data_IF_427666652750
#
_entry.id   IF_427666652750
#
_cell.length_a   1.000
_cell.length_b   1.000
_cell.length_c   1.000
_cell.angle_alpha   90.00
_cell.angle_beta   90.00
_cell.angle_gamma   90.00
#
_symmetry.space_group_name_H-M   'P 1'
#
loop_
_entity.id
_entity.type
_entity.pdbx_description
1 polymer ?
#
# COMPACT_ATOMS: atom_id res chain seq x y z
N UNK A 1 17.06 19.72 4.07
CA UNK A 1 17.46 18.17 3.95
C UNK A 1 15.77 17.71 4.15
N UNK A 2 15.76 16.92 3.00
CA UNK A 2 14.19 16.52 2.98
C UNK A 2 13.95 15.02 4.14
N UNK A 3 12.90 14.65 4.82
CA UNK A 3 12.77 13.82 5.48
C UNK A 3 12.34 12.40 4.85
N UNK A 4 12.82 11.48 4.81
CA UNK A 4 12.28 10.11 4.62
C UNK A 4 11.08 9.35 5.02
N UNK A 5 9.97 9.51 3.85
CA UNK A 5 8.95 8.47 5.12
C UNK A 5 8.86 7.41 3.93
N UNK A 6 8.68 6.24 4.96
CA UNK A 6 8.48 5.13 4.05
C UNK A 6 6.76 4.86 4.06
N UNK A 7 6.62 4.61 3.07
CA UNK A 7 4.66 4.31 3.07
C UNK A 7 4.26 2.97 2.19
N UNK A 8 3.89 2.03 3.37
CA UNK A 8 3.76 0.98 2.84
C UNK A 8 2.32 0.49 2.76
N UNK A 9 1.68 0.59 1.64
CA UNK A 9 0.43 -0.65 1.83
C UNK A 9 0.72 -1.61 1.76
N UNK A 10 -0.65 -2.49 2.36
CA UNK A 10 -0.72 -4.03 2.49
C UNK A 10 -2.23 -3.95 1.38
N UNK A 11 -2.04 -4.65 -0.19
CA UNK A 11 -3.14 -4.54 -0.86
C UNK A 11 -4.36 -5.27 -0.53
N UNK A 12 -4.06 -6.20 0.44
CA UNK A 12 -5.24 -7.36 0.88
C UNK A 12 -6.00 -6.66 2.07
N UNK A 13 -5.52 -5.98 2.48
CA UNK A 13 -5.84 -5.53 3.49
C UNK A 13 -7.09 -5.05 4.12
N UNK A 14 -8.01 -5.32 5.15
CA UNK A 14 -9.31 -4.99 5.18
C UNK A 14 -10.49 -5.58 4.31
N UNK A 15 -9.72 -6.27 3.61
CA UNK A 15 -11.11 -7.75 2.45
C UNK A 15 -11.67 -8.42 2.96
N UNK A 16 -11.53 -9.37 4.30
CA UNK A 16 -12.26 -10.01 5.51
C UNK A 16 -13.42 -9.56 5.97
N UNK A 17 -13.58 -7.96 5.93
CA UNK A 17 -14.52 -7.02 7.06
C UNK A 17 -16.11 -7.28 6.03
N UNK A 18 -16.13 -6.79 4.77
CA UNK A 18 -17.17 -6.94 4.47
C UNK A 18 -18.12 -8.57 4.18
N UNK A 19 -17.15 -9.15 4.24
CA UNK A 19 -17.64 -10.82 4.33
C UNK A 19 -17.91 -11.53 5.83
N UNK A 20 -17.60 -11.02 6.44
CA UNK A 20 -17.75 -11.31 7.96
C UNK A 20 -16.56 -12.48 7.90
N UNK A 21 -15.57 -12.87 7.33
CA UNK A 21 -14.44 -13.45 7.55
C UNK A 21 -13.42 -12.94 8.89
N UNK A 22 -13.37 -14.29 9.80
CA UNK A 22 -12.45 -13.46 10.35
C UNK A 22 -10.93 -13.30 9.83
N UNK A 23 -10.76 -12.38 9.47
CA UNK A 23 -8.86 -11.87 9.22
C UNK A 23 -9.08 -11.97 7.93
N UNK A 24 -7.70 -11.02 7.50
CA UNK A 24 -7.63 -11.20 6.12
C UNK A 24 -6.49 -12.31 5.76
N UNK A 25 -6.31 -13.35 6.59
CA UNK A 25 -5.06 -13.54 6.82
C UNK A 25 -4.82 -14.94 5.78
N UNK A 26 -3.88 -15.08 4.79
CA UNK A 26 -3.25 -16.24 4.17
C UNK A 26 -4.98 -16.66 2.85
N UNK A 27 -5.38 -17.63 2.78
CA UNK A 27 -6.03 -18.31 2.34
C UNK A 27 -7.78 -17.79 2.00
N UNK A 28 -8.22 -17.15 3.11
CA UNK A 28 -9.19 -16.14 3.36
C UNK A 28 -8.89 -15.17 2.44
N UNK A 29 -8.21 -14.26 2.47
CA UNK A 29 -7.88 -12.93 1.65
C UNK A 29 -8.10 -13.53 0.24
N UNK A 30 -7.47 -14.52 -0.31
CA UNK A 30 -7.38 -15.39 -1.79
C UNK A 30 -8.92 -15.53 -2.02
N UNK A 31 -9.82 -16.07 -1.40
CA UNK A 31 -11.11 -16.46 -1.60
C UNK A 31 -12.02 -15.25 -1.73
N UNK A 32 -12.07 -14.02 -0.65
CA UNK A 32 -12.60 -12.91 -0.87
C UNK A 32 -12.34 -12.01 -1.77
N UNK A 33 -11.08 -12.45 -2.33
CA UNK A 33 -10.54 -11.80 -3.60
C UNK A 33 -11.24 -12.57 -5.03
N UNK A 34 -11.25 -13.45 -5.03
CA UNK A 34 -12.06 -14.69 -5.90
C UNK A 34 -13.71 -14.07 -6.03
N UNK A 35 -14.18 -13.64 -4.92
CA UNK A 35 -15.65 -13.41 -4.17
C UNK A 35 -15.28 -11.90 -4.64
N UNK A 36 -14.58 -11.81 -5.45
CA UNK A 36 -14.85 -9.78 -5.91
C UNK A 36 -15.00 -9.06 -4.59
N UNK A 37 -14.65 -9.46 -3.60
CA UNK A 37 -14.53 -8.24 -2.51
C UNK A 37 -13.17 -7.38 -2.90
N UNK A 38 -13.39 -5.86 -2.61
CA UNK A 38 -12.70 -5.23 -2.72
C UNK A 38 -11.75 -4.70 -1.26
N UNK A 39 -10.80 -5.11 -1.23
CA UNK A 39 -9.50 -4.42 -0.29
C UNK A 39 -9.91 -2.82 0.28
N UNK A 40 -10.20 -2.69 1.25
CA UNK A 40 -10.20 -1.28 1.49
C UNK A 40 -8.89 -0.04 1.84
N UNK A 41 -7.72 -1.09 1.97
CA UNK A 41 -6.40 -0.25 1.81
C UNK A 41 -6.34 0.56 0.81
N UNK A 42 -6.08 0.02 -0.69
CA UNK A 42 -5.88 1.44 -1.36
C UNK A 42 -6.77 2.61 -1.71
N UNK A 43 -7.62 2.17 -1.23
CA UNK A 43 -8.47 3.67 -1.37
C UNK A 43 -8.14 4.45 0.29
N UNK A 44 -8.04 3.98 1.15
CA UNK A 44 -7.49 5.04 2.18
C UNK A 44 -5.99 5.51 1.99
N UNK A 45 -5.33 4.30 1.54
CA UNK A 45 -3.88 4.93 1.37
C UNK A 45 -4.08 6.42 0.16
N UNK A 46 -4.98 6.16 -0.69
CA UNK A 46 -5.09 7.54 -1.81
C UNK A 46 -5.09 8.86 -0.63
N UNK A 47 -6.08 8.00 0.05
CA UNK A 47 -6.73 9.23 0.70
C UNK A 47 -5.66 10.26 1.69
N UNK A 48 -4.54 9.55 2.15
CA UNK A 48 -4.00 9.93 3.14
C UNK A 48 -2.69 10.68 2.10
N UNK A 49 -2.66 10.15 1.15
CA UNK A 49 -1.56 11.04 0.63
C UNK A 49 -1.92 12.03 -0.46
N UNK A 50 -3.30 12.23 -0.36
CA UNK A 50 -3.85 13.45 -0.86
C UNK A 50 -3.96 14.36 -0.21
N UNK A 51 -4.02 13.92 1.22
CA UNK A 51 -4.37 14.77 2.47
C UNK A 51 -2.75 15.72 2.68
N UNK A 52 -1.68 14.39 2.71
CA UNK A 52 -0.31 15.19 2.43
C UNK A 52 -0.02 15.88 1.56
N UNK A 53 -0.46 15.74 0.23
CA UNK A 53 -0.14 17.10 -1.34
C UNK A 53 -0.78 18.19 -0.41
N UNK A 54 -2.35 18.00 -0.17
CA UNK A 54 -3.18 19.19 0.55
C UNK A 54 -2.37 20.11 1.53
N UNK A 55 -1.54 19.54 2.19
CA UNK A 55 -0.76 20.33 3.57
C UNK A 55 0.62 20.26 3.11
N UNK A 56 1.04 20.17 1.86
CA UNK A 56 2.64 20.64 0.98
C UNK A 56 3.24 20.01 2.27
N UNK A 57 3.30 18.72 2.39
CA UNK A 57 4.41 18.12 2.82
C UNK A 57 5.09 17.24 1.96
N UNK A 58 4.67 17.07 0.44
CA UNK A 58 5.81 16.26 -0.41
C UNK A 58 7.04 17.10 -0.93
N UNK A 59 7.04 18.76 -0.52
CA UNK A 59 8.30 19.14 -0.64
C UNK A 59 9.03 18.89 0.31
N UNK A 60 9.21 18.47 1.84
CA UNK A 60 9.90 18.07 2.57
C UNK A 60 10.07 16.57 3.01
N UNK A 61 9.40 15.74 1.92
CA UNK A 61 9.47 14.44 2.25
C UNK A 61 10.28 13.70 0.47
N UNK A 62 11.03 12.98 1.21
CA UNK A 62 11.28 11.74 0.62
C UNK A 62 10.53 10.54 0.59
N UNK A 63 9.64 10.29 -0.25
CA UNK A 63 8.73 9.23 -0.05
C UNK A 63 9.40 8.20 -0.66
N UNK A 64 9.43 6.73 0.31
CA UNK A 64 9.92 5.67 -0.15
C UNK A 64 8.67 4.92 -0.26
N UNK A 65 8.62 3.94 -1.12
CA UNK A 65 7.16 2.93 -1.04
C UNK A 65 7.43 1.67 -1.68
N UNK A 66 6.67 0.21 -1.73
CA UNK A 66 7.02 -0.94 -3.04
C UNK A 66 6.48 -0.97 -3.91
N UNK A 67 6.49 -1.28 -5.01
CA UNK A 67 6.20 -1.06 -6.34
C UNK A 67 4.73 -1.87 -6.25
N UNK A 68 4.07 -1.49 -7.48
CA UNK A 68 2.65 -1.66 -7.63
C UNK A 68 1.61 -1.19 -6.77
N UNK A 69 0.79 -1.61 -6.30
CA UNK A 69 -0.50 -1.67 -5.20
C UNK A 69 -0.13 -1.73 -3.93
N UNK A 70 1.17 -1.97 -3.59
CA UNK A 70 2.02 -1.62 -2.43
C UNK A 70 2.52 -0.58 -1.83
N UNK A 71 1.64 0.95 -2.55
CA UNK A 71 1.88 2.72 -2.80
C UNK A 71 2.48 3.51 -3.66
N UNK A 72 2.81 2.41 -4.73
CA UNK A 72 3.23 3.13 -5.68
C UNK A 72 1.96 3.41 -6.92
N UNK A 73 1.30 2.67 -7.28
CA UNK A 73 -0.02 2.96 -7.43
C UNK A 73 -0.57 4.18 -7.06
N UNK A 74 -1.11 4.26 -6.16
CA UNK A 74 -1.88 5.30 -4.85
C UNK A 74 -0.52 6.61 -5.04
N UNK A 75 0.53 6.42 -4.76
CA UNK A 75 1.15 8.05 -5.07
C UNK A 75 1.23 8.37 -6.90
N UNK A 76 1.39 7.45 -7.34
CA UNK A 76 1.34 8.05 -9.05
C UNK A 76 -0.24 8.63 -9.47
N UNK A 77 -1.36 7.95 -8.70
CA UNK A 77 -2.61 8.58 -9.09
C UNK A 77 -2.53 10.58 -8.37
N UNK A 78 -2.05 10.04 -7.02
CA UNK A 78 -2.16 11.27 -6.82
C UNK A 78 -1.12 12.64 -7.13
N UNK A 79 0.03 11.83 -8.17
CA UNK A 79 0.69 12.54 -8.72
C UNK A 79 1.76 13.24 -7.64
N UNK A 80 2.51 12.56 -6.43
CA UNK A 80 3.92 12.03 -5.84
C UNK A 80 4.79 11.67 -6.40
N UNK A 81 5.89 12.27 -6.21
CA UNK A 81 7.51 11.93 -6.58
C UNK A 81 7.71 10.31 -5.37
N UNK A 82 8.20 9.39 -5.80
CA UNK A 82 8.56 8.37 -4.99
C UNK A 82 9.59 7.90 -5.32
N UNK A 83 10.40 7.17 -4.56
CA UNK A 83 11.45 6.25 -4.62
C UNK A 83 11.28 4.48 -4.29
N UNK A 84 11.03 3.67 -5.25
CA UNK A 84 10.44 2.48 -5.41
C UNK A 84 11.98 1.37 -4.38
N UNK A 85 11.75 1.22 -3.31
CA UNK A 85 12.94 0.77 -2.41
C UNK A 85 12.23 -1.47 -2.81
N UNK A 86 11.40 -1.41 -3.22
CA UNK A 86 11.17 -2.93 -2.97
C UNK A 86 10.28 -3.21 -4.49
N UNK A 87 10.50 -4.35 -5.17
CA UNK A 87 9.76 -4.56 -6.44
C UNK A 87 9.11 -6.65 -5.51
N UNK A 88 8.10 -6.23 -5.42
CA UNK A 88 7.44 -7.53 -5.20
C UNK A 88 7.57 -8.79 -6.80
N UNK A 89 7.45 -9.90 -6.38
CA UNK A 89 7.97 -10.64 -7.92
C UNK A 89 6.82 -11.00 -8.60
N UNK A 90 5.59 -11.41 -7.07
CA UNK A 90 4.19 -11.79 -7.92
C UNK A 90 2.81 -11.05 -7.13
N UNK A 91 1.68 -11.09 -7.86
CA UNK A 91 0.61 -10.61 -7.33
C UNK A 91 0.23 -11.68 -6.86
N UNK A 92 -0.83 -11.88 -6.13
CA UNK A 92 -1.25 -11.14 -4.75
C UNK A 92 0.30 -11.17 -4.00
N UNK A 93 0.87 -9.99 -3.50
CA UNK A 93 1.57 -9.80 -2.48
C UNK A 93 1.26 -10.51 -0.92
N UNK A 94 3.00 -10.99 -0.38
CA UNK A 94 2.55 -11.07 0.75
C UNK A 94 3.15 -10.89 1.72
N UNK A 95 2.97 -11.26 3.69
CA UNK A 95 3.56 -10.73 4.44
C UNK A 95 5.09 -10.54 4.34
N UNK A 96 5.51 -11.18 3.69
CA UNK A 96 7.09 -11.04 3.09
C UNK A 96 7.40 -10.05 2.56
N UNK A 97 6.50 -9.49 1.39
CA UNK A 97 6.91 -8.20 0.87
C UNK A 97 6.82 -7.06 1.50
N UNK A 98 6.09 -7.19 2.51
CA UNK A 98 5.54 -6.33 3.62
C UNK A 98 7.09 -6.05 4.66
N UNK A 99 7.06 -7.36 4.89
CA UNK A 99 8.59 -6.95 5.78
C UNK A 99 9.95 -6.51 5.03
N UNK A 100 9.95 -7.33 3.86
CA UNK A 100 10.88 -6.91 2.73
C UNK A 100 10.86 -5.26 3.19
N UNK A 101 10.02 -4.74 1.95
CA UNK A 101 9.93 -3.17 2.11
C UNK A 101 10.25 -2.43 3.21
N UNK A 102 9.42 -2.67 4.42
CA UNK A 102 10.10 -2.08 5.23
C UNK A 102 11.59 -1.99 5.78
N UNK A 103 12.46 -3.24 5.48
CA UNK A 103 13.92 -3.57 6.00
C UNK A 103 14.41 -2.60 5.21
N UNK A 104 14.20 -1.83 3.51
CA UNK A 104 14.60 -1.33 2.82
C UNK A 104 14.91 -0.12 2.54
N UNK A 105 13.86 1.11 3.38
CA UNK A 105 13.19 2.09 3.49
C UNK A 105 14.62 2.96 4.20
#
# INVERSE_FOLDING_TARGET
MKRRLCFVVNPLAGIGGPLALKGSDGEAALIALEQRAKPSSPQRATRFLERLKSLGLDSMLELLTSSGAMGEEEAKLVGLSITVVYRPPKWPTTRLDTITTVKTC
#
